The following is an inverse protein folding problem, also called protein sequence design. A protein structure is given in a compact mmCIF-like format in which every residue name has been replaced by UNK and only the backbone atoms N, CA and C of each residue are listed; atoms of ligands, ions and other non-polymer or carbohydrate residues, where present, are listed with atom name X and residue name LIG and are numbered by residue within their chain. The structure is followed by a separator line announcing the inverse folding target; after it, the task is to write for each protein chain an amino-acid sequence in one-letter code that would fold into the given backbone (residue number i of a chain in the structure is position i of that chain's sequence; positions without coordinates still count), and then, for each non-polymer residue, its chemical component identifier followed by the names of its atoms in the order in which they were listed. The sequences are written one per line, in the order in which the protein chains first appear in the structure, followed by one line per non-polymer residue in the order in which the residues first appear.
data_IF_920418110587
#
_entry.id   IF_920418110587
#
_cell.length_a   1.000
_cell.length_b   1.000
_cell.length_c   1.000
_cell.angle_alpha   90.00
_cell.angle_beta   90.00
_cell.angle_gamma   90.00
#
_symmetry.space_group_name_H-M   'P 1'
#
loop_
_entity.id
_entity.type
_entity.pdbx_description
1 polymer ?
#
# COMPACT_ATOMS: atom_id res chain seq x y z
N UNK A 1 33.08 6.93 24.38
CA UNK A 1 31.49 6.50 24.18
C UNK A 1 32.10 4.67 24.91
N UNK A 2 31.27 4.24 25.20
CA UNK A 2 31.96 2.82 25.78
C UNK A 2 30.84 1.67 25.44
N UNK A 3 32.12 1.54 24.66
CA UNK A 3 31.75 -0.20 23.74
C UNK A 3 31.26 -1.25 25.01
N UNK A 4 29.83 -1.85 25.09
CA UNK A 4 29.75 -3.15 25.44
C UNK A 4 29.65 -3.94 24.15
N UNK A 5 31.01 -4.78 24.83
CA UNK A 5 30.86 -6.33 24.50
C UNK A 5 29.51 -7.37 24.90
N UNK A 6 29.40 -8.22 24.05
CA UNK A 6 28.20 -8.85 24.59
C UNK A 6 28.76 -10.02 24.70
N UNK A 7 29.12 -11.16 25.73
CA UNK A 7 29.61 -11.96 25.98
C UNK A 7 28.58 -13.34 25.54
N UNK A 8 28.66 -14.59 24.81
CA UNK A 8 27.90 -15.39 24.85
C UNK A 8 27.67 -16.40 25.82
N UNK A 9 27.13 -16.75 26.46
CA UNK A 9 27.09 -17.86 27.76
C UNK A 9 26.84 -19.43 27.08
N UNK A 10 27.60 -20.22 27.83
CA UNK A 10 27.83 -21.36 26.95
C UNK A 10 26.82 -22.24 28.40
N UNK A 11 26.01 -23.14 27.23
CA UNK A 11 25.17 -23.61 27.37
C UNK A 11 25.84 -25.22 28.01
N UNK A 12 25.84 -25.66 29.43
CA UNK A 12 26.11 -26.59 29.84
C UNK A 12 25.08 -27.40 30.39
N UNK A 13 25.25 -28.88 30.05
CA UNK A 13 23.85 -29.61 29.85
C UNK A 13 23.50 -30.45 31.30
N UNK A 14 22.33 -31.05 31.02
CA UNK A 14 21.73 -32.16 32.07
C UNK A 14 21.57 -32.25 33.76
N UNK A 15 20.53 -32.51 33.79
CA UNK A 15 19.76 -33.87 34.53
C UNK A 15 18.31 -33.40 35.13
N UNK A 16 17.54 -34.49 34.64
CA UNK A 16 16.05 -34.28 34.78
C UNK A 16 15.57 -34.59 36.67
N UNK A 17 14.36 -33.63 36.60
CA UNK A 17 13.29 -33.69 38.14
C UNK A 17 12.23 -33.42 36.94
N UNK A 18 10.91 -34.77 37.12
CA UNK A 18 9.40 -34.41 36.64
C UNK A 18 8.83 -33.75 38.02
N UNK A 19 8.32 -32.69 37.19
CA UNK A 19 6.85 -32.07 38.42
C UNK A 19 6.28 -31.48 37.31
N UNK A 20 4.57 -31.66 37.69
CA UNK A 20 3.91 -31.26 36.93
C UNK A 20 3.31 -30.17 37.05
N UNK A 21 3.66 -29.10 35.96
CA UNK A 21 3.43 -27.73 36.26
C UNK A 21 3.00 -27.85 34.61
N UNK A 22 1.81 -26.62 34.00
CA UNK A 22 1.42 -26.27 33.18
C UNK A 22 2.93 -25.20 32.59
N UNK A 23 3.44 -25.73 32.29
CA UNK A 23 5.05 -24.87 31.54
C UNK A 23 4.56 -24.27 30.38
N UNK A 24 4.32 -23.18 30.31
CA UNK A 24 4.68 -22.54 29.14
C UNK A 24 5.72 -22.58 28.08
N UNK A 25 5.76 -23.01 27.42
CA UNK A 25 7.16 -23.63 26.21
C UNK A 25 7.36 -22.53 26.26
N UNK A 26 8.66 -21.36 26.33
CA UNK A 26 9.52 -20.63 26.36
C UNK A 26 9.64 -20.56 24.43
N UNK A 27 10.18 -21.52 23.56
CA UNK A 27 9.88 -21.90 22.37
C UNK A 27 8.88 -21.33 21.89
N UNK A 28 9.06 -20.68 20.90
CA UNK A 28 7.80 -19.57 19.94
C UNK A 28 7.87 -20.84 18.59
N UNK A 29 8.77 -21.87 18.49
CA UNK A 29 8.30 -23.14 17.37
C UNK A 29 6.90 -23.65 17.62
N UNK A 30 6.98 -23.95 19.21
CA UNK A 30 5.73 -24.67 19.52
C UNK A 30 4.57 -24.10 20.06
N UNK A 31 4.81 -22.44 19.93
CA UNK A 31 3.53 -21.55 20.03
C UNK A 31 2.41 -21.64 19.33
N UNK A 32 1.19 -21.93 19.74
CA UNK A 32 -0.01 -22.15 19.13
C UNK A 32 -0.32 -20.59 18.66
N UNK A 33 -0.55 -19.97 17.71
CA UNK A 33 -0.73 -18.65 17.86
C UNK A 33 -1.99 -18.26 17.79
N UNK A 34 -2.81 -19.07 17.38
CA UNK A 34 -4.42 -18.97 17.16
C UNK A 34 -4.43 -18.36 19.00
N UNK A 35 -3.88 -19.31 20.10
CA UNK A 35 -4.20 -18.44 21.31
C UNK A 35 -4.30 -16.84 21.35
N UNK A 36 -3.38 -16.25 20.55
CA UNK A 36 -3.85 -14.49 20.87
C UNK A 36 -4.81 -13.58 19.94
N UNK A 37 -5.04 -14.70 18.95
CA UNK A 37 -5.93 -14.34 17.58
C UNK A 37 -7.10 -14.44 17.92
N UNK A 38 -7.97 -15.11 19.15
CA UNK A 38 -9.36 -15.08 19.44
C UNK A 38 -9.77 -13.51 19.59
N UNK A 39 -10.84 -13.66 18.88
CA UNK A 39 -11.80 -12.24 19.12
C UNK A 39 -12.23 -12.21 20.34
N UNK A 40 -12.62 -11.13 21.24
CA UNK A 40 -13.22 -11.28 22.25
C UNK A 40 -14.29 -10.20 22.08
N UNK A 41 -15.43 -10.68 21.74
CA UNK A 41 -16.51 -9.98 21.97
C UNK A 41 -17.59 -10.54 20.78
N UNK A 42 -18.87 -10.73 20.86
CA UNK A 42 -19.96 -10.54 19.80
C UNK A 42 -20.05 -9.90 18.16
N UNK A 43 -19.62 -10.44 17.12
CA UNK A 43 -19.46 -9.67 16.13
C UNK A 43 -21.01 -8.85 16.29
N UNK A 44 -21.06 -7.65 16.08
CA UNK A 44 -21.95 -6.81 16.11
C UNK A 44 -22.53 -7.04 14.95
N UNK A 45 -24.06 -7.63 14.34
CA UNK A 45 -24.84 -8.05 13.35
C UNK A 45 -25.33 -6.60 13.01
N UNK A 46 -25.11 -6.10 11.89
CA UNK A 46 -25.41 -4.91 11.09
C UNK A 46 -27.00 -4.96 10.66
N UNK A 47 -27.92 -4.24 10.88
CA UNK A 47 -29.52 -4.74 10.53
C UNK A 47 -29.57 -4.97 9.33
N UNK A 48 -30.07 -5.46 8.68
CA UNK A 48 -30.24 -5.86 7.70
C UNK A 48 -31.17 -4.80 6.38
N UNK A 49 -32.31 -4.20 6.81
CA UNK A 49 -32.97 -3.29 6.85
C UNK A 49 -32.64 -1.51 6.66
N UNK A 50 -31.65 -1.74 7.30
CA UNK A 50 -31.02 -0.07 7.22
C UNK A 50 -29.84 0.09 6.22
N UNK A 51 -30.07 1.41 5.38
CA UNK A 51 -29.29 1.59 3.92
C UNK A 51 -27.63 1.89 4.79
N UNK A 52 -26.75 1.27 4.60
CA UNK A 52 -25.27 1.86 4.75
C UNK A 52 -25.31 3.15 4.28
N UNK A 53 -24.31 3.43 5.23
CA UNK A 53 -24.01 4.95 5.16
C UNK A 53 -22.66 5.07 6.18
N UNK A 54 -21.17 5.59 5.18
CA UNK A 54 -20.00 5.94 5.40
C UNK A 54 -20.25 6.78 7.09
N UNK A 55 -21.08 7.64 7.50
CA UNK A 55 -20.91 8.54 8.35
C UNK A 55 -21.83 9.53 8.21
N UNK A 56 -22.57 10.38 8.90
CA UNK A 56 -22.99 11.89 8.84
C UNK A 56 -22.88 12.36 7.72
N UNK A 57 -23.88 12.64 6.74
CA UNK A 57 -23.63 13.64 5.78
C UNK A 57 -23.01 15.06 6.09
N UNK A 58 -22.22 15.23 5.10
CA UNK A 58 -21.37 16.70 5.48
C UNK A 58 -21.86 17.11 3.93
N UNK A 59 -21.72 18.42 3.94
CA UNK A 59 -22.52 19.72 3.00
C UNK A 59 -21.45 20.53 2.56
N UNK A 60 -20.70 21.10 3.99
CA UNK A 60 -20.04 22.12 4.00
C UNK A 60 -18.54 22.24 4.08
N UNK A 61 -17.92 20.90 3.98
CA UNK A 61 -16.43 20.19 3.25
C UNK A 61 -15.31 21.10 3.55
N UNK A 62 -15.44 21.60 1.95
CA UNK A 62 -14.99 22.91 1.49
C UNK A 62 -14.51 24.48 2.49
N UNK A 63 -15.64 25.00 2.85
CA UNK A 63 -15.58 25.74 4.07
C UNK A 63 -14.88 25.52 4.92
N UNK A 64 -15.06 24.52 5.67
CA UNK A 64 -14.70 23.53 6.92
C UNK A 64 -13.33 23.61 6.67
N UNK A 65 -12.70 22.88 5.67
CA UNK A 65 -11.11 22.61 4.96
C UNK A 65 -10.74 24.37 5.12
N UNK A 66 -11.35 25.27 4.38
CA UNK A 66 -10.84 26.67 3.90
C UNK A 66 -10.16 27.12 5.59
N UNK A 67 -11.20 27.46 6.44
CA UNK A 67 -11.29 27.84 7.04
C UNK A 67 -10.45 27.23 8.75
N UNK A 68 -10.06 25.52 8.96
CA UNK A 68 -9.07 25.47 9.16
C UNK A 68 -7.75 25.28 9.00
N UNK A 69 -7.47 25.58 7.57
CA UNK A 69 -6.53 25.83 6.75
C UNK A 69 -5.92 27.47 6.92
N UNK A 70 -6.83 27.99 7.18
CA UNK A 70 -6.90 29.65 7.64
C UNK A 70 -5.69 29.72 9.05
N UNK A 71 -6.70 28.63 9.82
CA UNK A 71 -6.33 28.71 11.47
C UNK A 71 -4.79 28.29 11.89
N UNK A 72 -4.60 27.23 10.99
CA UNK A 72 -3.32 26.48 10.93
C UNK A 72 -2.32 26.41 9.70
N UNK A 73 -1.57 27.86 10.03
CA UNK A 73 -0.55 27.93 8.57
C UNK A 73 0.82 27.13 9.14
N UNK A 74 0.80 26.22 9.83
CA UNK A 74 1.62 25.45 9.92
C UNK A 74 1.75 23.85 8.96
N UNK A 75 0.64 23.41 8.87
CA UNK A 75 -0.28 22.45 8.01
C UNK A 75 -0.53 22.90 6.71
N UNK A 76 0.04 23.32 5.91
CA UNK A 76 -0.51 23.49 4.90
C UNK A 76 -0.48 22.47 3.44
N UNK A 77 -1.72 22.82 2.74
CA UNK A 77 -1.98 21.65 1.65
C UNK A 77 -1.51 21.23 0.99
N UNK A 78 0.05 22.72 0.72
CA UNK A 78 1.03 22.22 -0.28
C UNK A 78 2.07 22.63 0.36
N UNK A 79 3.06 21.91 0.24
CA UNK A 79 4.79 21.88 0.76
C UNK A 79 6.12 22.77 -0.32
N UNK A 80 5.44 23.29 -1.09
CA UNK A 80 6.02 23.64 -2.23
C UNK A 80 5.22 24.06 -3.27
N UNK A 81 5.24 25.58 -4.13
CA UNK A 81 4.62 25.99 -4.87
C UNK A 81 3.89 24.95 -5.77
N UNK A 82 4.30 24.25 -6.52
CA UNK A 82 3.45 22.98 -7.43
C UNK A 82 3.55 22.02 -6.31
N UNK A 83 3.31 21.38 -5.08
CA UNK A 83 3.94 20.19 -4.59
C UNK A 83 2.88 20.13 -3.44
N UNK A 84 1.43 19.68 -4.04
CA UNK A 84 0.61 19.33 -2.81
C UNK A 84 1.32 17.99 -1.96
N UNK A 85 0.89 18.46 -0.61
CA UNK A 85 1.25 17.21 -0.05
C UNK A 85 0.42 16.15 0.28
N UNK A 86 0.79 14.87 0.40
CA UNK A 86 0.44 13.88 -0.01
C UNK A 86 0.60 12.53 0.85
N UNK A 87 -0.72 11.88 0.96
CA UNK A 87 -0.59 10.69 2.07
C UNK A 87 -0.71 9.34 1.12
N UNK A 88 0.11 8.66 1.40
CA UNK A 88 -0.05 7.40 0.72
C UNK A 88 -0.69 6.36 1.73
N UNK A 89 -1.85 5.99 1.52
CA UNK A 89 -2.27 4.97 2.27
C UNK A 89 -2.33 3.46 1.98
N UNK A 90 -2.42 2.56 2.66
CA UNK A 90 -2.17 1.17 2.33
C UNK A 90 -2.28 0.46 3.55
N UNK A 91 -2.60 -1.26 3.44
CA UNK A 91 -3.22 -1.74 4.41
C UNK A 91 -3.04 -2.96 4.51
N UNK A 92 -3.21 -3.91 5.50
CA UNK A 92 -3.44 -5.66 4.72
C UNK A 92 -4.73 -6.09 5.74
N UNK A 93 -5.17 -7.41 6.10
CA UNK A 93 -5.91 -7.73 7.58
C UNK A 93 -5.04 -7.51 8.41
N UNK A 94 -5.27 -7.39 9.73
CA UNK A 94 -5.17 -7.79 11.17
C UNK A 94 -4.22 -9.06 11.05
N UNK A 95 -5.17 -10.14 10.78
CA UNK A 95 -5.30 -11.46 10.98
C UNK A 95 -3.66 -12.04 10.05
N UNK A 96 -3.14 -13.04 10.53
CA UNK A 96 -1.45 -13.60 9.98
C UNK A 96 -1.94 -14.08 8.25
N UNK A 97 -1.69 -13.85 7.33
CA UNK A 97 -1.37 -14.33 6.42
C UNK A 97 -2.38 -16.06 6.11
N UNK A 98 -3.09 -16.68 5.45
CA UNK A 98 -3.68 -18.02 5.10
C UNK A 98 -2.20 -18.82 5.07
N UNK A 99 -1.59 -18.17 3.91
CA UNK A 99 -0.35 -19.17 3.65
C UNK A 99 0.72 -17.55 4.36
N UNK A 100 1.03 -18.46 5.44
CA UNK A 100 2.50 -17.63 6.06
C UNK A 100 3.75 -17.04 5.50
N UNK A 101 3.63 -17.57 3.91
CA UNK A 101 5.22 -17.42 3.64
C UNK A 101 4.37 -15.26 2.66
N UNK A 102 2.93 -15.54 2.86
CA UNK A 102 2.10 -13.80 2.31
C UNK A 102 2.71 -12.38 3.20
N UNK A 103 3.07 -12.85 4.61
CA UNK A 103 3.07 -11.85 5.49
C UNK A 103 4.77 -11.36 5.15
N UNK A 104 5.84 -12.27 4.81
CA UNK A 104 6.93 -11.93 4.09
C UNK A 104 6.77 -11.02 2.84
N UNK A 105 5.95 -11.12 2.20
CA UNK A 105 5.96 -10.47 0.94
C UNK A 105 4.80 -8.83 1.27
N UNK A 106 4.23 -9.13 2.18
CA UNK A 106 3.72 -7.82 2.75
C UNK A 106 4.88 -7.19 3.30
N UNK A 107 5.76 -7.53 4.24
CA UNK A 107 6.76 -6.51 4.59
C UNK A 107 7.51 -6.28 3.57
N UNK A 108 7.95 -6.79 1.97
CA UNK A 108 8.58 -6.54 1.08
C UNK A 108 8.09 -5.21 0.67
N UNK A 109 6.39 -5.38 0.64
CA UNK A 109 5.80 -4.40 -0.08
C UNK A 109 5.33 -3.33 0.69
N UNK A 110 5.77 -3.26 1.76
CA UNK A 110 5.61 -1.71 2.98
C UNK A 110 6.98 -1.42 2.61
N UNK A 111 8.25 -2.12 2.55
CA UNK A 111 9.41 -1.34 2.40
C UNK A 111 9.97 -1.14 1.29
N UNK A 112 9.16 -1.43 0.17
CA UNK A 112 9.25 -0.80 -1.27
C UNK A 112 8.80 0.84 -0.84
N UNK A 113 7.50 0.73 -0.32
CA UNK A 113 6.60 1.61 -0.49
C UNK A 113 7.43 3.08 0.48
N UNK A 114 7.98 2.61 1.23
CA UNK A 114 8.79 3.32 2.56
C UNK A 114 10.45 4.06 1.47
N UNK A 115 10.35 3.41 0.89
CA UNK A 115 12.09 3.64 0.46
C UNK A 115 11.38 4.79 -0.79
N UNK A 116 10.31 4.55 -1.48
CA UNK A 116 10.11 5.76 -2.33
C UNK A 116 9.16 6.62 -1.99
N UNK A 117 8.33 6.52 -0.90
CA UNK A 117 8.40 7.66 -0.16
C UNK A 117 8.60 8.98 1.12
N UNK A 118 9.72 7.69 1.56
CA UNK A 118 10.79 8.64 1.67
C UNK A 118 11.30 9.59 1.06
N UNK A 119 11.59 8.94 -0.12
CA UNK A 119 12.59 9.23 -1.20
C UNK A 119 11.64 11.21 -2.03
N UNK A 120 10.32 10.66 -2.25
CA UNK A 120 9.28 11.76 -2.54
C UNK A 120 8.48 12.73 -1.58
N UNK A 121 8.72 12.89 -0.49
CA UNK A 121 8.58 13.41 1.02
C UNK A 121 6.95 13.33 1.20
N UNK A 122 6.39 11.79 0.81
CA UNK A 122 5.05 11.58 1.10
C UNK A 122 5.26 10.77 2.34
N UNK A 123 3.87 10.75 3.45
CA UNK A 123 3.65 10.79 4.00
C UNK A 123 2.86 9.18 3.99
N UNK A 124 2.67 8.05 5.09
CA UNK A 124 2.39 6.73 4.95
C UNK A 124 1.44 6.51 5.79
N UNK A 125 0.02 6.11 5.24
CA UNK A 125 -0.70 5.25 6.87
C UNK A 125 -0.93 4.14 6.57
N UNK A 126 -0.91 3.43 7.16
CA UNK A 126 -0.69 1.69 7.10
C UNK A 126 -1.65 1.35 8.10
N UNK A 127 -2.84 0.78 7.47
CA UNK A 127 -4.33 0.41 7.96
C UNK A 127 -4.12 -1.05 8.32
N UNK A 128 -4.22 -1.41 9.53
CA UNK A 128 -4.47 -3.41 10.12
C UNK A 128 -5.78 -3.24 10.79
N UNK A 129 -6.23 -1.81 10.91
CA UNK A 129 -7.45 -2.26 11.62
C UNK A 129 -9.03 -2.60 10.15
N UNK A 130 -9.97 -3.41 11.12
CA UNK A 130 -11.06 -3.38 9.83
C UNK A 130 -11.97 -2.11 10.60
N UNK A 131 -12.65 -0.97 10.52
CA UNK A 131 -12.87 0.01 10.54
C UNK A 131 -14.36 -0.49 10.67
N UNK A 132 -14.92 -1.14 9.60
CA UNK A 132 -16.32 -1.19 9.86
C UNK A 132 -16.27 -2.89 9.36
N UNK A 133 -17.44 -3.61 9.72
CA UNK A 133 -17.41 -5.22 9.48
C UNK A 133 -18.21 -5.13 8.29
N UNK A 134 -19.52 -4.30 7.98
CA UNK A 134 -19.98 -4.31 6.54
C UNK A 134 -19.18 -3.88 5.44
N UNK A 135 -18.26 -3.20 5.92
CA UNK A 135 -17.25 -3.12 4.00
C UNK A 135 -15.87 -3.87 4.12
N UNK A 136 -15.85 -5.40 4.99
CA UNK A 136 -14.37 -5.91 4.82
C UNK A 136 -14.46 -6.18 2.89
N UNK A 137 -12.60 -6.65 3.49
CA UNK A 137 -12.44 -7.19 2.16
C UNK A 137 -11.55 -5.82 1.41
N UNK A 138 -12.60 -6.18 -0.04
CA UNK A 138 -12.34 -4.69 -1.11
C UNK A 138 -12.61 -3.50 -0.37
N UNK A 139 -13.55 -2.95 0.01
CA UNK A 139 -14.23 -2.55 0.14
C UNK A 139 -13.67 -1.58 1.83
N UNK A 140 -12.95 -1.93 2.97
CA UNK A 140 -12.49 -1.68 3.80
C UNK A 140 -11.71 -0.33 3.75
N UNK A 141 -11.29 0.14 2.41
CA UNK A 141 -10.17 1.37 2.35
C UNK A 141 -11.44 2.33 2.04
N UNK A 142 -13.51 2.79 1.84
CA UNK A 142 -13.61 3.51 1.55
C UNK A 142 -13.70 4.21 3.32
N UNK A 143 -14.50 3.33 4.18
CA UNK A 143 -14.49 3.91 5.85
C UNK A 143 -12.79 4.53 5.77
N UNK A 144 -11.92 3.83 5.93
CA UNK A 144 -10.77 4.45 6.08
C UNK A 144 -10.57 5.70 5.28
N UNK A 145 -11.10 5.80 3.80
CA UNK A 145 -10.64 6.86 3.37
C UNK A 145 -11.79 7.86 4.16
N UNK A 146 -13.00 8.03 4.14
CA UNK A 146 -14.19 8.83 4.98
C UNK A 146 -13.66 9.31 6.30
N UNK A 147 -13.34 7.77 6.78
CA UNK A 147 -12.71 8.92 7.92
C UNK A 147 -10.98 9.11 8.17
N UNK A 148 -10.44 8.72 7.29
CA UNK A 148 -9.22 9.30 7.51
C UNK A 148 -9.03 10.80 6.47
N UNK A 149 -10.59 10.93 5.57
CA UNK A 149 -10.19 12.01 5.01
C UNK A 149 -10.35 13.67 5.82
N UNK A 150 -10.69 12.99 7.52
CA UNK A 150 -11.23 14.20 8.57
C UNK A 150 -9.67 14.70 8.73
N UNK A 151 -8.78 14.26 8.63
CA UNK A 151 -6.91 14.51 8.58
C UNK A 151 -6.18 14.49 7.57
N UNK A 152 -6.62 15.09 6.10
CA UNK A 152 -5.68 15.54 5.43
C UNK A 152 -5.48 15.04 4.23
N UNK A 153 -5.37 15.22 3.04
CA UNK A 153 -4.95 15.02 1.45
C UNK A 153 -5.21 14.06 0.52
N UNK A 154 -4.47 14.13 -0.81
CA UNK A 154 -4.82 13.56 -1.85
C UNK A 154 -4.21 11.98 -1.01
N UNK A 155 -5.30 10.95 -1.66
CA UNK A 155 -5.20 10.03 -0.94
C UNK A 155 -4.99 9.08 -2.34
N UNK A 156 -3.31 8.19 -1.83
CA UNK A 156 -3.25 7.45 -2.96
C UNK A 156 -3.44 6.17 -2.88
N UNK A 157 -4.48 5.55 -2.57
CA UNK A 157 -4.93 3.98 -2.27
C UNK A 157 -4.44 3.06 -2.69
N UNK A 158 -3.50 2.64 -2.31
CA UNK A 158 -2.29 1.25 -2.72
C UNK A 158 -2.78 -0.10 -2.04
N UNK A 159 -4.41 -0.15 -1.91
CA UNK A 159 -4.37 -1.48 -1.23
C UNK A 159 -3.74 -2.58 -2.08
N UNK A 160 -2.76 -3.31 -1.43
CA UNK A 160 -1.66 -4.51 -2.02
C UNK A 160 -1.81 -5.41 -0.60
N UNK A 161 -2.19 -6.55 -1.27
CA UNK A 161 -2.53 -7.94 -0.81
C UNK A 161 -3.59 -8.07 0.58
N UNK A 162 -4.66 -7.31 0.15
CA UNK A 162 -5.88 -7.56 0.67
C UNK A 162 -6.00 -9.69 -0.27
N UNK A 163 -7.04 -10.27 0.33
CA UNK A 163 -7.05 -11.70 0.26
C UNK A 163 -7.36 -11.84 -1.29
N UNK A 164 -7.85 -11.07 -1.67
CA UNK A 164 -8.61 -11.33 -3.38
C UNK A 164 -8.45 -10.28 -4.41
N UNK A 165 -6.82 -9.63 -4.47
CA UNK A 165 -6.34 -9.15 -5.66
C UNK A 165 -6.69 -8.38 -6.64
N UNK A 166 -7.75 -7.19 -6.71
CA UNK A 166 -8.81 -6.65 -7.69
C UNK A 166 -8.82 -5.09 -7.44
N UNK A 167 -8.42 -4.50 -6.26
CA UNK A 167 -8.39 -3.05 -6.24
C UNK A 167 -7.87 -1.96 -6.36
N UNK A 168 -8.69 -0.96 -7.31
CA UNK A 168 -8.16 0.20 -8.10
C UNK A 168 -7.01 0.90 -7.45
N UNK A 169 -6.68 1.60 -7.94
CA UNK A 169 -5.64 2.55 -7.75
C UNK A 169 -5.93 3.59 -8.02
N UNK A 170 -6.07 5.16 -7.19
CA UNK A 170 -6.55 6.04 -7.86
C UNK A 170 -6.14 7.56 -6.34
N UNK A 171 -5.96 8.38 -6.82
CA UNK A 171 -5.67 9.45 -6.33
C UNK A 171 -6.62 10.33 -6.11
N UNK A 172 -7.43 10.48 -4.80
CA UNK A 172 -8.58 11.04 -4.43
C UNK A 172 -8.01 12.73 -3.89
N UNK A 173 -8.44 14.08 -4.07
CA UNK A 173 -8.46 14.97 -3.96
C UNK A 173 -9.45 15.41 -2.45
N UNK A 174 -8.65 16.29 -1.38
CA UNK A 174 -9.62 16.20 -0.17
C UNK A 174 -10.37 17.55 -0.42
N UNK A 175 -11.90 17.29 -1.04
CA UNK A 175 -12.71 17.75 -0.97
C UNK A 175 -14.10 17.55 -0.99
N UNK A 176 -14.80 18.76 -0.80
CA UNK A 176 -16.75 17.65 -1.12
C UNK A 176 -16.93 17.31 -1.95
N UNK A 177 -16.67 17.01 -3.50
CA UNK A 177 -16.79 16.28 -4.13
C UNK A 177 -16.50 14.74 -3.99
N UNK A 178 -15.38 14.18 -3.47
CA UNK A 178 -14.64 13.29 -3.04
C UNK A 178 -15.26 13.13 -2.28
N UNK A 179 -16.09 13.74 -1.29
CA UNK A 179 -16.85 12.68 -0.17
C UNK A 179 -18.14 12.38 -0.81
N UNK A 180 -19.22 13.15 -1.44
CA UNK A 180 -19.65 12.74 -1.93
C UNK A 180 -19.51 11.77 -3.12
N UNK A 181 -18.71 11.78 -3.78
CA UNK A 181 -18.07 10.51 -4.55
C UNK A 181 -17.86 9.29 -3.72
N UNK A 182 -17.37 9.08 -2.66
CA UNK A 182 -17.48 8.01 -1.90
C UNK A 182 -18.92 7.78 -1.24
N UNK A 183 -19.57 8.30 -0.63
CA UNK A 183 -20.68 7.86 -0.34
C UNK A 183 -21.83 7.43 -1.69
N UNK A 184 -21.34 8.02 -2.73
CA UNK A 184 -22.07 7.49 -3.83
C UNK A 184 -21.42 5.47 -4.28
N UNK A 185 -20.29 5.92 -4.02
CA UNK A 185 -19.10 4.46 -4.51
C UNK A 185 -19.62 3.34 -3.31
N UNK A 186 -20.20 3.99 -2.32
CA UNK A 186 -20.01 2.81 -1.02
C UNK A 186 -21.31 2.02 -1.18
N UNK A 187 -21.11 0.38 -1.38
CA UNK A 187 -22.03 -0.40 -1.47
C UNK A 187 -23.63 0.17 -0.31
N UNK A 188 -24.62 -0.27 -0.70
CA UNK A 188 -26.11 0.62 0.28
C UNK A 188 -26.43 -0.63 0.77
N UNK A 189 -25.76 -1.69 1.66
CA UNK A 189 -26.84 -2.46 2.47
C UNK A 189 -26.18 -4.05 2.24
N UNK A 190 -27.95 -4.74 2.16
CA UNK A 190 -27.46 -6.44 1.66
C UNK A 190 -27.27 -6.32 -0.19
N UNK A 191 -26.61 -5.31 -0.18
CA UNK A 191 -26.60 -5.24 -2.34
C UNK A 191 -25.45 -6.24 -2.34
N UNK A 192 -24.28 -6.72 -1.71
CA UNK A 192 -22.96 -6.86 -2.91
C UNK A 192 -23.36 -7.70 -3.57
N UNK A 193 -24.57 -9.01 -3.07
CA UNK A 193 -24.65 -10.55 -4.00
C UNK A 193 -25.31 -9.73 -5.25
N UNK A 194 -26.17 -8.54 -5.35
CA UNK A 194 -27.68 -8.30 -5.53
C UNK A 194 -26.48 -7.40 -6.92
N UNK A 195 -25.84 -6.67 -6.46
CA UNK A 195 -24.89 -5.95 -7.30
C UNK A 195 -23.85 -6.38 -8.11
N UNK A 196 -23.36 -7.84 -7.39
CA UNK A 196 -22.86 -8.53 -8.46
C UNK A 196 -23.60 -8.86 -10.00
N UNK A 197 -24.70 -9.49 -9.51
CA UNK A 197 -25.65 -9.41 -10.87
C UNK A 197 -25.63 -8.27 -11.64
N UNK A 198 -26.13 -6.96 -11.03
CA UNK A 198 -26.42 -6.04 -12.02
C UNK A 198 -24.35 -5.49 -12.57
N UNK A 199 -23.57 -5.59 -11.28
CA UNK A 199 -22.04 -5.68 -12.17
C UNK A 199 -21.69 -6.31 -13.84
N UNK A 200 -22.29 -7.86 -13.43
CA UNK A 200 -21.59 -9.16 -14.12
C UNK A 200 -22.84 -9.02 -15.58
N UNK A 201 -23.86 -8.20 -15.76
CA UNK A 201 -24.83 -8.02 -16.38
C UNK A 201 -24.59 -6.73 -17.65
N UNK A 202 -24.12 -5.65 -16.70
CA UNK A 202 -23.65 -4.64 -17.25
C UNK A 202 -22.00 -4.46 -17.98
N UNK A 203 -21.32 -5.32 -17.29
CA UNK A 203 -19.82 -5.03 -18.00
C UNK A 203 -19.27 -5.87 -18.61
N UNK A 204 -18.74 -5.44 -19.51
CA UNK A 204 -18.07 -6.46 -20.38
C UNK A 204 -17.19 -7.40 -20.31
N UNK A 205 -17.35 -8.71 -20.10
CA UNK A 205 -16.25 -9.38 -19.46
C UNK A 205 -15.74 -9.50 -17.74
N UNK A 206 -16.84 -9.13 -17.44
CA UNK A 206 -16.35 -9.35 -16.28
C UNK A 206 -17.18 -10.64 -15.67
N UNK A 207 -16.31 -11.26 -14.66
CA UNK A 207 -16.87 -12.89 -14.33
C UNK A 207 -17.79 -12.73 -13.26
N UNK A 208 -18.44 -14.08 -12.74
CA UNK A 208 -19.06 -14.06 -12.28
C UNK A 208 -18.96 -14.59 -10.34
N UNK A 209 -18.43 -13.13 -9.81
CA UNK A 209 -17.64 -12.77 -8.37
C UNK A 209 -18.58 -12.01 -7.54
N UNK A 210 -18.55 -11.60 -6.22
CA UNK A 210 -19.05 -10.77 -5.19
C UNK A 210 -18.50 -9.27 -5.65
N UNK A 211 -19.29 -8.30 -5.78
CA UNK A 211 -19.36 -6.88 -5.85
C UNK A 211 -18.05 -6.29 -5.74
N UNK A 212 -17.09 -5.87 -6.30
CA UNK A 212 -16.11 -5.35 -6.31
C UNK A 212 -15.96 -3.97 -6.24
N UNK A 213 -14.99 -3.35 -5.67
CA UNK A 213 -14.55 -1.78 -5.81
C UNK A 213 -14.40 -0.81 -7.06
N UNK A 214 -13.40 -1.87 -8.00
CA UNK A 214 -13.34 -1.69 -9.36
C UNK A 214 -14.41 -1.35 -10.10
N UNK A 215 -15.14 -3.07 -10.01
CA UNK A 215 -16.27 -2.73 -11.14
C UNK A 215 -17.36 -1.41 -10.98
N UNK A 216 -17.38 -1.49 -9.67
CA UNK A 216 -18.84 -0.67 -9.11
C UNK A 216 -18.17 1.08 -9.73
N UNK A 217 -16.85 1.31 -9.29
CA UNK A 217 -15.93 2.51 -9.88
C UNK A 217 -16.67 2.52 -11.23
N UNK A 218 -16.45 1.50 -12.45
CA UNK A 218 -16.31 1.78 -13.76
C UNK A 218 -18.01 2.03 -13.85
N UNK A 219 -18.81 1.08 -13.58
CA UNK A 219 -20.17 1.10 -13.59
C UNK A 219 -20.52 2.41 -13.08
N UNK A 220 -20.09 2.91 -12.27
CA UNK A 220 -20.59 4.66 -11.75
C UNK A 220 -20.40 5.57 -12.58
N UNK A 221 -19.15 5.28 -13.37
CA UNK A 221 -18.62 6.45 -14.18
C UNK A 221 -19.16 6.16 -15.70
N UNK A 222 -19.80 4.75 -15.93
CA UNK A 222 -20.33 4.90 -17.21
C UNK A 222 -21.69 5.21 -17.08
N UNK A 223 -22.74 4.95 -15.84
CA UNK A 223 -23.90 5.40 -15.69
C UNK A 223 -24.26 6.89 -15.47
N UNK A 224 -23.03 7.12 -14.84
CA UNK A 224 -23.10 8.74 -14.44
C UNK A 224 -22.16 9.73 -14.49
N UNK A 225 -21.79 9.18 -15.68
CA UNK A 225 -20.80 10.20 -16.28
C UNK A 225 -21.05 11.46 -16.66
N UNK A 226 -21.85 12.36 -16.54
CA UNK A 226 -22.51 13.85 -16.51
C UNK A 226 -21.92 14.41 -15.22
N UNK A 227 -22.33 13.72 -13.96
CA UNK A 227 -22.49 13.79 -12.67
C UNK A 227 -20.80 14.01 -12.44
N UNK A 228 -19.70 12.85 -12.54
CA UNK A 228 -18.82 13.10 -12.08
C UNK A 228 -17.32 12.65 -13.42
N UNK A 229 -17.57 12.27 -14.33
CA UNK A 229 -16.82 12.46 -15.48
C UNK A 229 -15.43 14.13 -15.89
N UNK A 230 -17.08 14.89 -15.44
CA UNK A 230 -15.66 16.23 -15.62
C UNK A 230 -14.32 16.56 -15.04
N UNK A 231 -14.48 15.85 -13.46
CA UNK A 231 -13.54 15.75 -12.62
C UNK A 231 -12.55 14.56 -12.37
N UNK A 232 -12.85 13.33 -12.96
CA UNK A 232 -12.47 12.64 -13.03
C UNK A 232 -11.15 12.24 -14.27
N UNK A 233 -9.89 12.34 -13.95
CA UNK A 233 -8.99 11.94 -15.15
C UNK A 233 -8.58 10.46 -15.14
N UNK A 234 -8.45 9.81 -16.29
CA UNK A 234 -8.32 8.56 -16.34
C UNK A 234 -6.34 8.44 -17.03
N UNK A 235 -5.90 8.19 -16.48
CA UNK A 235 -4.51 8.09 -16.93
C UNK A 235 -3.71 6.91 -17.38
N UNK A 236 -3.40 7.44 -18.55
CA UNK A 236 -3.07 6.41 -19.49
C UNK A 236 -0.90 6.23 -20.06
N UNK A 237 -1.04 7.49 -19.72
CA UNK A 237 0.86 8.31 -20.28
C UNK A 237 1.65 7.46 -19.53
N UNK A 238 1.36 7.06 -18.21
CA UNK A 238 2.61 6.05 -17.17
C UNK A 238 1.65 5.39 -16.41
N UNK A 239 2.45 3.98 -16.07
CA UNK A 239 1.88 2.92 -15.45
C UNK A 239 1.46 3.35 -13.89
N UNK A 240 0.21 4.20 -13.37
CA UNK A 240 0.05 4.82 -12.19
C UNK A 240 -0.96 3.03 -11.55
N UNK A 241 -1.42 2.25 -12.56
CA UNK A 241 -1.61 0.80 -12.79
C UNK A 241 -0.68 0.00 -13.71
N UNK A 242 0.52 -0.47 -13.32
CA UNK A 242 0.64 -1.57 -14.67
C UNK A 242 0.71 -3.07 -14.01
N UNK A 243 -0.01 -3.90 -14.99
CA UNK A 243 -0.06 -5.02 -15.29
C UNK A 243 0.99 -6.11 -15.50
N UNK A 244 0.94 -6.65 -13.98
CA UNK A 244 2.47 -7.64 -13.80
C UNK A 244 2.57 -8.42 -15.58
N UNK A 245 1.64 -8.96 -15.46
CA UNK A 245 1.88 -9.73 -16.67
C UNK A 245 2.69 -9.59 -18.14
N UNK A 246 2.50 -8.45 -18.48
CA UNK A 246 3.12 -7.58 -19.64
C UNK A 246 4.51 -7.07 -19.03
N UNK A 247 4.94 -6.46 -18.36
CA UNK A 247 6.37 -5.92 -17.52
C UNK A 247 7.15 -6.76 -17.00
N UNK A 248 6.75 -7.46 -16.29
CA UNK A 248 7.85 -8.38 -15.25
C UNK A 248 8.85 -9.61 -16.06
N UNK A 249 8.73 -9.75 -17.42
CA UNK A 249 9.58 -10.11 -18.36
C UNK A 249 10.15 -9.09 -18.79
N UNK A 250 10.21 -8.34 -18.67
CA UNK A 250 10.54 -6.79 -19.91
C UNK A 250 11.44 -6.28 -18.88
N UNK A 251 11.74 -6.72 -17.59
CA UNK A 251 12.57 -6.05 -16.25
C UNK A 251 14.79 -5.63 -17.27
N UNK A 252 14.50 -7.03 -17.54
CA UNK A 252 16.10 -6.74 -18.33
C UNK A 252 16.60 -6.21 -18.88
N UNK A 253 15.63 -6.37 -20.51
CA UNK A 253 15.51 -5.16 -21.29
C UNK A 253 15.38 -3.72 -20.82
N UNK A 254 14.48 -3.61 -19.91
CA UNK A 254 14.29 -2.20 -19.28
C UNK A 254 15.58 -1.88 -18.32
N UNK A 255 16.51 -2.29 -17.84
CA UNK A 255 17.30 -1.99 -16.72
C UNK A 255 18.49 -1.76 -18.16
N UNK A 256 19.08 -2.68 -18.98
CA UNK A 256 20.04 -2.30 -20.29
C UNK A 256 19.56 -1.11 -21.31
N UNK A 257 18.63 -0.82 -21.48
CA UNK A 257 17.60 0.30 -22.76
C UNK A 257 17.30 1.57 -22.02
N UNK A 258 17.24 1.74 -20.57
CA UNK A 258 16.66 2.71 -20.19
C UNK A 258 17.02 3.15 -18.84
N UNK A 259 16.18 4.23 -18.21
CA UNK A 259 16.90 4.56 -17.12
C UNK A 259 15.09 4.87 -16.58
N UNK A 260 15.45 4.85 -14.82
CA UNK A 260 14.27 4.95 -13.59
C UNK A 260 14.04 6.30 -13.79
N UNK A 261 12.39 6.27 -13.53
CA UNK A 261 11.95 7.71 -14.01
C UNK A 261 11.17 8.32 -15.06
N UNK A 262 10.68 7.49 -15.74
CA UNK A 262 10.07 7.64 -16.83
C UNK A 262 8.76 6.99 -16.30
N UNK A 263 8.19 6.28 -15.59
CA UNK A 263 7.05 5.76 -15.51
C UNK A 263 6.34 4.95 -16.02
N UNK A 264 6.74 4.97 -17.43
CA UNK A 264 5.97 3.80 -18.59
C UNK A 264 6.67 2.71 -18.95
N UNK A 265 6.42 1.98 -20.41
CA UNK A 265 6.76 0.82 -20.85
C UNK A 265 7.98 0.65 -20.69
N UNK A 266 8.92 1.98 -20.71
CA UNK A 266 10.44 1.96 -20.61
C UNK A 266 11.03 1.69 -19.26
N UNK A 267 10.29 2.34 -18.19
CA UNK A 267 10.73 1.94 -16.68
C UNK A 267 9.15 2.21 -16.08
N UNK A 268 8.49 1.22 -15.30
CA UNK A 268 6.83 1.17 -14.78
C UNK A 268 7.16 1.50 -13.40
N UNK A 269 5.82 3.01 -13.42
CA UNK A 269 6.06 3.61 -11.47
C UNK A 269 5.10 2.34 -10.89
N UNK A 270 4.61 1.75 -11.51
CA UNK A 270 3.78 0.47 -10.01
C UNK A 270 3.60 -0.53 -11.27
N UNK A 271 4.23 -2.13 -10.71
CA UNK A 271 4.02 -3.45 -11.22
C UNK A 271 3.08 -3.76 -10.28
N UNK A 272 1.95 -4.04 -10.62
CA UNK A 272 0.68 -4.24 -9.81
C UNK A 272 0.32 -6.11 -9.81
N UNK A 273 0.54 -6.80 -8.50
CA UNK A 273 0.26 -8.33 -9.27
C UNK A 273 -0.99 -8.48 -8.66
N UNK A 274 -2.05 -8.10 -9.57
CA UNK A 274 -2.97 -8.28 -9.49
C UNK A 274 -3.42 -9.90 -9.79
N UNK A 275 -4.73 -10.66 -8.81
CA UNK A 275 -4.98 -12.07 -9.19
C UNK A 275 -3.56 -13.10 -8.14
N UNK A 276 -2.71 -12.41 -8.06
CA UNK A 276 -1.51 -13.31 -7.28
C UNK A 276 -1.48 -13.45 -6.07
N UNK A 277 -2.75 -12.82 -5.10
CA UNK A 277 -3.43 -13.36 -3.98
C UNK A 277 -2.11 -13.97 -2.72
N UNK A 278 -0.94 -13.85 -2.70
CA UNK A 278 -0.10 -14.18 -1.52
C UNK A 278 -0.11 -14.49 -0.07
N UNK A 279 -1.13 -13.61 0.26
CA UNK A 279 -1.70 -13.32 1.91
C UNK A 279 -2.87 -14.85 1.59
N UNK A 280 -3.40 -15.08 0.68
CA UNK A 280 -5.05 -15.91 1.04
C UNK A 280 -4.22 -16.90 0.04
N UNK A 281 -5.75 -18.14 0.13
CA UNK A 281 -5.24 -19.46 -0.40
C UNK A 281 -5.38 -19.63 -1.81
N UNK A 282 -6.65 -18.69 -2.39
CA UNK A 282 -6.88 -19.13 -4.55
C UNK A 282 -6.37 -17.80 -5.05
N UNK A 283 -5.18 -18.16 -6.15
CA UNK A 283 -4.72 -17.10 -6.69
C UNK A 283 -5.30 -16.78 -8.40
N UNK A 284 -5.58 -16.39 -9.02
CA UNK A 284 -6.14 -16.44 -10.32
C UNK A 284 -4.56 -16.79 -11.65
N UNK A 285 -3.47 -17.26 -10.88
CA UNK A 285 -2.26 -17.83 -11.33
C UNK A 285 -1.39 -18.38 -10.43
N UNK A 286 -0.60 -18.95 -11.07
CA UNK A 286 0.38 -19.87 -10.53
C UNK A 286 1.48 -19.74 -9.11
N UNK A 287 1.14 -19.83 -7.91
CA UNK A 287 1.28 -19.12 -6.76
C UNK A 287 3.22 -18.98 -6.99
N UNK A 288 3.70 -20.19 -7.56
CA UNK A 288 5.33 -20.10 -7.72
C UNK A 288 5.61 -19.07 -8.37
N UNK A 289 5.05 -18.78 -9.86
CA UNK A 289 5.19 -17.90 -10.63
C UNK A 289 5.28 -16.43 -9.94
N UNK A 290 3.87 -16.18 -9.39
CA UNK A 290 3.40 -14.94 -8.52
C UNK A 290 4.45 -14.61 -7.79
N UNK A 291 5.03 -15.16 -6.69
CA UNK A 291 5.42 -15.13 -5.94
C UNK A 291 7.24 -14.77 -5.90
N UNK A 292 7.85 -15.90 -7.48
CA UNK A 292 8.99 -15.39 -8.39
C UNK A 292 8.97 -13.90 -8.88
N UNK A 293 8.10 -13.91 -9.07
CA UNK A 293 8.09 -12.11 -9.97
C UNK A 293 7.81 -11.09 -9.59
N UNK A 294 7.08 -11.47 -8.03
CA UNK A 294 7.27 -10.38 -6.83
C UNK A 294 8.68 -9.93 -6.37
N UNK A 295 9.48 -11.05 -6.09
CA UNK A 295 10.90 -11.05 -5.54
C UNK A 295 11.39 -10.34 -6.78
N UNK A 296 11.42 -10.21 -8.22
CA UNK A 296 12.08 -9.92 -9.47
C UNK A 296 11.17 -8.38 -9.21
N UNK A 297 10.29 -7.81 -9.00
CA UNK A 297 9.57 -6.57 -9.04
C UNK A 297 10.13 -5.68 -7.68
N UNK A 298 10.71 -6.59 -6.50
CA UNK A 298 11.15 -5.82 -5.13
C UNK A 298 12.34 -5.50 -5.67
N UNK A 299 13.14 -6.47 -6.18
CA UNK A 299 14.50 -6.60 -6.35
C UNK A 299 14.99 -5.34 -7.73
N UNK A 300 13.99 -5.39 -8.56
CA UNK A 300 14.50 -4.36 -9.33
C UNK A 300 14.07 -3.05 -9.24
N UNK A 301 13.43 -2.64 -8.13
CA UNK A 301 13.02 -1.19 -6.93
C UNK A 301 13.72 -1.39 -6.03
N UNK A 302 14.85 -2.24 -5.37
CA UNK A 302 15.47 -1.77 -4.05
C UNK A 302 17.22 -2.07 -4.55
N UNK A 303 17.10 -2.15 -6.27
CA UNK A 303 18.36 -2.19 -6.86
C UNK A 303 18.72 -0.48 -6.97
N UNK A 304 17.48 0.29 -7.19
CA UNK A 304 17.51 2.17 -7.05
C UNK A 304 18.12 2.46 -6.03
N UNK A 305 17.62 1.91 -4.88
CA UNK A 305 17.90 2.35 -3.25
C UNK A 305 19.17 1.85 -3.32
N UNK A 306 19.35 0.81 -3.53
CA UNK A 306 20.89 0.49 -3.44
C UNK A 306 22.01 0.62 -4.10
N UNK A 307 21.81 1.24 -4.81
CA UNK A 307 22.57 2.33 -6.07
C UNK A 307 23.34 3.33 -5.30
N UNK A 308 22.33 3.80 -4.50
CA UNK A 308 22.89 5.15 -3.69
C UNK A 308 24.06 4.32 -3.04
N UNK A 309 23.84 3.68 -2.03
CA UNK A 309 25.00 3.38 -1.07
C UNK A 309 25.79 2.17 -1.56
N UNK A 310 25.83 2.06 -3.08
CA UNK A 310 27.07 1.31 -4.01
C UNK A 310 27.01 -0.02 -4.00
N UNK A 311 25.65 -0.72 -3.97
CA UNK A 311 25.52 -2.19 -3.88
C UNK A 311 23.78 -1.97 -4.90
N UNK A 312 24.07 -3.32 -5.12
CA UNK A 312 22.90 -3.94 -6.35
C UNK A 312 22.54 -5.50 -5.97
N UNK A 313 21.95 -6.04 -6.51
CA UNK A 313 21.30 -7.39 -6.39
C UNK A 313 22.13 -8.14 -7.64
N UNK A 314 22.36 -9.45 -6.77
CA UNK A 314 23.35 -9.81 -7.73
C UNK A 314 22.47 -10.72 -9.12
N UNK A 315 21.10 -10.88 -9.09
CA UNK A 315 20.35 -10.64 -10.09
C UNK A 315 18.90 -10.63 -9.62
N UNK A 316 18.02 -9.61 -9.95
CA UNK A 316 16.63 -10.00 -10.23
C UNK A 316 16.17 -10.88 -9.27
N UNK A 317 16.44 -12.20 -9.53
CA UNK A 317 16.05 -13.42 -8.91
C UNK A 317 16.81 -13.57 -7.53
N UNK A 318 18.27 -12.95 -7.05
CA UNK A 318 19.08 -12.94 -5.78
C UNK A 318 18.87 -12.15 -5.07
N UNK A 319 18.17 -12.46 -3.36
CA UNK A 319 19.03 -11.85 -2.50
C UNK A 319 19.97 -11.78 -1.88
N UNK A 320 21.37 -11.99 -2.45
CA UNK A 320 22.61 -11.53 -2.24
C UNK A 320 22.43 -10.56 -3.06
N UNK A 321 23.00 -8.75 -2.63
CA UNK A 321 24.09 -8.23 -2.91
C UNK A 321 25.45 -8.02 -3.33
N UNK A 322 25.82 -7.20 -4.39
CA UNK A 322 27.03 -7.30 -4.53
C UNK A 322 27.47 -5.47 -4.76
N UNK A 323 29.16 -5.36 -4.56
CA UNK A 323 29.18 -4.12 -4.66
C UNK A 323 29.16 -3.74 -6.20
N UNK A 324 28.94 -2.28 -6.34
CA UNK A 324 29.02 -1.49 -7.97
C UNK A 324 30.42 -0.53 -7.61
N UNK A 325 30.84 -0.31 -6.97
CA UNK A 325 32.36 0.63 -6.63
C UNK A 325 32.87 -0.24 -4.90
N UNK A 326 34.44 0.58 -5.65
CA UNK A 326 35.29 0.00 -3.97
C UNK A 326 34.90 1.27 -3.02
N UNK A 327 34.99 0.83 -1.77
CA UNK A 327 35.02 1.99 -0.79
C UNK A 327 35.67 3.09 -0.88
N UNK A 328 35.38 4.54 -0.51
CA UNK A 328 36.38 5.81 -0.41
C UNK A 328 36.58 6.48 0.65
N UNK A 329 37.12 6.81 1.67
CA UNK A 329 37.74 7.79 2.52
C UNK A 329 37.01 9.15 1.97
N UNK A 330 36.54 9.32 0.84
CA UNK A 330 35.84 10.65 0.95
C UNK A 330 34.34 10.06 0.36
N UNK A 331 33.38 9.70 1.38
CA UNK A 331 31.73 9.46 0.80
C UNK A 331 31.43 10.45 0.28
N UNK A 332 31.88 11.50 0.55
CA UNK A 332 30.59 13.11 0.05
C UNK A 332 30.93 13.39 -0.97
N UNK A 333 32.30 13.43 -1.72
CA UNK A 333 32.52 13.16 -3.27
C UNK A 333 31.98 12.36 -4.07
N UNK A 334 31.53 11.24 -3.58
CA UNK A 334 30.54 10.10 -4.67
C UNK A 334 28.96 10.37 -4.81
N UNK A 335 28.86 11.22 -5.79
CA UNK A 335 27.44 11.53 -5.99
C UNK A 335 26.66 10.14 -6.50
N UNK A 336 25.24 9.80 -5.88
CA UNK A 336 24.49 9.06 -6.55
C UNK A 336 23.77 9.51 -8.07
N UNK A 337 23.91 8.35 -8.89
CA UNK A 337 23.53 8.55 -10.23
C UNK A 337 22.39 9.34 -10.68
N UNK A 338 21.18 8.82 -9.90
CA UNK A 338 19.83 9.08 -9.56
C UNK A 338 19.84 10.77 -9.02
N UNK A 339 20.41 10.84 -8.14
CA UNK A 339 20.35 12.61 -7.22
C UNK A 339 19.20 12.47 -6.42
N UNK A 340 19.16 10.97 -5.92
CA UNK A 340 18.38 10.57 -4.79
C UNK A 340 18.79 10.47 -3.30
N UNK A 341 20.08 11.22 -3.31
CA UNK A 341 20.30 10.97 -1.92
C UNK A 341 19.65 12.30 -0.80
N UNK A 342 19.89 13.51 -1.87
CA UNK A 342 19.12 14.66 -1.40
C UNK A 342 18.52 15.72 -2.72
N UNK A 343 17.37 14.68 -2.99
CA UNK A 343 16.29 15.54 -3.86
C UNK A 343 16.09 16.90 -3.67
N UNK A 344 15.96 17.56 -4.97
CA UNK A 344 15.59 18.65 -4.58
C UNK A 344 13.66 18.71 -4.18
N UNK A 345 13.08 17.24 -4.52
CA UNK A 345 11.69 17.81 -3.76
C UNK A 345 11.85 17.20 -1.89
N UNK A 346 13.00 17.39 -1.40
CA UNK A 346 12.87 17.39 -0.29
C UNK A 346 13.54 18.37 0.53
N UNK A 347 13.87 19.58 -0.63
CA UNK A 347 14.77 20.64 0.13
C UNK A 347 13.82 21.40 0.58
N UNK A 348 13.77 21.23 2.18
CA UNK A 348 13.40 22.80 2.81
C UNK A 348 14.10 23.70 2.71
N UNK A 349 13.51 24.59 2.10
CA UNK A 349 13.72 26.45 2.18
C UNK A 349 13.78 26.76 3.58
N UNK A 350 14.97 27.03 4.17
CA UNK A 350 15.17 27.18 4.82
C UNK A 350 14.97 29.02 4.37
N UNK A 351 13.90 30.19 5.35
CA UNK A 351 13.86 31.19 5.42
C UNK A 351 15.19 31.64 6.20
N UNK A 352 16.27 32.32 5.80
CA UNK A 352 17.18 32.50 6.37
C UNK A 352 16.11 34.29 6.74
N UNK A 353 15.89 34.23 7.60
CA UNK A 353 15.88 35.71 8.28
C UNK A 353 16.93 35.96 8.45
N UNK A 354 17.53 37.11 7.60
CA UNK A 354 18.87 38.17 7.88
C UNK A 354 18.35 39.07 8.95
N UNK A 355 19.27 38.69 10.02
CA UNK A 355 18.81 39.75 11.30
C UNK A 355 19.88 40.88 10.60
#
# INVERSE_FOLDING_TARGET
MPHRVLEEIQTGGDSSSSTSGDGGSNNYETFDINKIFVDEGEEEKPDPNKPYTLGPKISDWDEQRSDWLAKNPNFPDFIGPNKPRVLLVTGSAPKPCENPVGDHYLLKSIKNKIDYCRLHGIEIFYNMALLDAEMAGFWAKLPLSFYGGWIVMLCLLTWHLSFRGRGIKIIIWNNQWALDLLDTWAPKGKIREEACKVLTRELKDRPVFEADDHSAMVYLLATQRDTWGNKVYLESGYYLHGYWGILVDRYEEMIENYHPGLGDHRSPLVTHFVGCKPCGKFGDYPVEQCLKQIVRAFNFGDNQILQIYGFTHKSLASRKVKRVRNESSNPLEMKDELGLLHPAFKAVKVQTNQV
#
